data_IF_366254989102
#
_entry.id   IF_366254989102
#
_cell.length_a   1.000
_cell.length_b   1.000
_cell.length_c   1.000
_cell.angle_alpha   90.00
_cell.angle_beta   90.00
_cell.angle_gamma   90.00
#
_symmetry.space_group_name_H-M   'P 1'
#
loop_
_entity.id
_entity.type
_entity.pdbx_description
1 polymer ?
#
# COMPACT_ATOMS: atom_id res chain seq x y z
N UNK A 1 -12.07 5.28 20.47
CA UNK A 1 -11.69 3.71 19.93
C UNK A 1 -10.65 3.11 21.40
N UNK A 2 -11.06 1.82 20.61
CA UNK A 2 -10.62 0.28 21.18
C UNK A 2 -9.58 0.04 20.67
N UNK A 3 -8.76 -0.97 21.07
CA UNK A 3 -7.28 -1.33 20.61
C UNK A 3 -7.47 -1.90 18.79
N UNK A 4 -8.85 -2.10 18.50
CA UNK A 4 -9.17 -2.85 17.43
C UNK A 4 -9.40 -1.81 16.31
N UNK A 5 -10.35 -1.09 16.75
CA UNK A 5 -10.83 0.22 16.08
C UNK A 5 -9.44 1.21 15.81
N UNK A 6 -8.46 1.22 16.90
CA UNK A 6 -7.09 2.12 16.34
C UNK A 6 -6.39 1.17 15.52
N UNK A 7 -5.98 -0.46 15.41
CA UNK A 7 -5.02 -0.83 14.79
C UNK A 7 -5.98 -1.15 13.21
N UNK A 8 -7.02 -0.92 13.00
CA UNK A 8 -7.89 -1.04 11.59
C UNK A 8 -7.61 0.68 11.11
N UNK A 9 -8.02 1.61 12.03
CA UNK A 9 -7.22 2.89 11.84
C UNK A 9 -6.11 3.09 10.83
N UNK A 10 -5.13 2.59 11.51
CA UNK A 10 -3.62 2.63 11.43
C UNK A 10 -3.47 1.61 10.20
N UNK A 11 -3.79 0.36 9.89
CA UNK A 11 -3.73 -0.47 8.90
C UNK A 11 -4.36 -0.12 7.71
N UNK A 12 -5.21 0.59 7.83
CA UNK A 12 -5.85 1.68 6.75
C UNK A 12 -5.34 2.63 5.98
N UNK A 13 -4.09 2.86 6.60
CA UNK A 13 -3.42 3.61 5.95
C UNK A 13 -1.35 3.18 6.43
N UNK A 14 -1.48 2.94 7.04
CA UNK A 14 0.03 1.87 6.99
C UNK A 14 0.22 0.45 7.18
N UNK A 15 0.79 -0.26 6.68
CA UNK A 15 1.22 -1.42 6.82
C UNK A 15 1.65 -2.12 7.58
N UNK A 16 1.02 -3.05 8.66
CA UNK A 16 1.48 -3.77 9.55
C UNK A 16 3.47 -3.92 9.53
N UNK A 17 4.46 -3.41 10.34
CA UNK A 17 5.88 -3.73 10.30
C UNK A 17 6.13 -4.86 9.86
N UNK A 18 6.88 -4.90 8.64
CA UNK A 18 7.28 -6.46 8.00
C UNK A 18 6.15 -6.87 7.46
N UNK A 19 5.58 -6.19 6.98
CA UNK A 19 4.15 -6.70 5.97
C UNK A 19 4.39 -5.29 4.85
N UNK A 20 4.57 -4.42 4.76
CA UNK A 20 4.97 -3.06 3.73
C UNK A 20 5.05 -4.00 2.54
N UNK A 21 4.73 -3.72 1.46
CA UNK A 21 5.28 -3.85 -0.20
C UNK A 21 6.49 -3.43 -0.64
N UNK A 22 7.06 -2.13 0.18
CA UNK A 22 7.98 -1.55 -0.11
C UNK A 22 9.24 -2.35 0.44
N UNK A 23 8.92 -3.05 1.47
CA UNK A 23 10.19 -4.16 1.81
C UNK A 23 11.31 -5.22 0.54
N UNK A 24 10.04 -5.17 -0.58
CA UNK A 24 10.71 -6.22 -1.38
C UNK A 24 11.04 -5.44 -2.33
N UNK A 25 11.47 -3.93 -2.57
CA UNK A 25 11.94 -3.20 -3.64
C UNK A 25 11.32 -2.73 -4.40
N UNK A 26 10.16 -3.15 -4.41
CA UNK A 26 9.62 -3.33 -5.84
C UNK A 26 8.29 -2.34 -6.23
N UNK A 27 8.02 -1.44 -4.89
CA UNK A 27 6.84 -0.73 -4.60
C UNK A 27 6.99 0.59 -4.06
N UNK A 28 6.54 1.49 -4.95
CA UNK A 28 6.60 3.20 -5.40
C UNK A 28 5.81 4.05 -5.06
N UNK A 29 5.95 5.19 -4.01
CA UNK A 29 5.52 6.64 -4.07
C UNK A 29 5.94 7.46 -5.03
N UNK A 30 5.22 7.49 -6.18
CA UNK A 30 5.24 8.88 -7.28
C UNK A 30 4.56 9.83 -6.82
N UNK A 31 5.42 11.03 -7.01
CA UNK A 31 4.81 12.61 -7.07
C UNK A 31 5.13 13.21 -8.05
N UNK A 32 4.65 14.48 -8.55
CA UNK A 32 5.10 15.50 -8.88
C UNK A 32 5.56 16.77 -8.36
N UNK A 33 7.09 16.91 -8.33
CA UNK A 33 7.75 18.11 -6.93
C UNK A 33 7.35 19.13 -7.39
N UNK A 34 6.77 19.93 -8.56
CA UNK A 34 7.04 20.58 -9.42
C UNK A 34 6.24 21.94 -8.94
N UNK A 35 4.27 21.38 -8.36
CA UNK A 35 3.47 22.23 -7.52
C UNK A 35 4.08 22.50 -6.57
N UNK A 36 4.95 22.16 -5.30
CA UNK A 36 5.28 22.17 -4.41
C UNK A 36 6.34 22.92 -3.90
N UNK A 37 7.14 23.36 -5.11
CA UNK A 37 8.28 24.15 -5.28
C UNK A 37 7.95 25.62 -5.18
N UNK A 38 6.82 26.12 -4.95
CA UNK A 38 6.42 27.03 -4.85
C UNK A 38 6.17 27.73 -3.22
N UNK A 39 7.06 28.78 -3.03
CA UNK A 39 6.80 29.15 -1.44
C UNK A 39 5.64 29.31 -0.65
N UNK A 40 4.01 29.49 -1.33
CA UNK A 40 2.70 29.10 -0.36
C UNK A 40 2.29 28.30 -0.80
N UNK A 41 2.64 27.06 -1.62
CA UNK A 41 2.15 25.93 -1.31
C UNK A 41 2.32 25.12 -0.46
N UNK A 42 0.96 24.32 0.14
CA UNK A 42 1.34 23.27 0.88
C UNK A 42 2.18 22.36 0.86
N UNK A 43 3.06 21.67 2.11
CA UNK A 43 3.94 20.23 1.89
C UNK A 43 2.88 19.39 1.02
N UNK A 44 3.73 18.54 0.28
CA UNK A 44 3.46 17.27 0.14
C UNK A 44 2.86 16.21 1.18
N UNK A 45 1.44 15.85 1.13
CA UNK A 45 0.67 14.68 2.05
C UNK A 45 0.31 13.77 1.61
N UNK A 46 0.65 13.37 0.19
CA UNK A 46 0.42 12.16 -0.18
C UNK A 46 -1.37 11.74 -0.11
N UNK A 47 -2.00 12.96 -0.11
CA UNK A 47 -3.82 12.03 -0.13
C UNK A 47 -4.37 11.99 -1.34
N UNK A 48 -5.42 11.42 -1.18
CA UNK A 48 -6.37 11.13 -2.70
C UNK A 48 -6.67 12.55 -3.62
N UNK A 49 -6.80 13.57 -2.45
CA UNK A 49 -6.95 15.21 -3.19
C UNK A 49 -6.16 15.68 -3.74
N UNK A 50 -4.31 15.31 -3.97
CA UNK A 50 -3.61 15.80 -4.73
C UNK A 50 -3.16 15.28 -6.06
N UNK A 51 -3.95 13.62 -6.22
CA UNK A 51 -4.27 12.75 -7.37
C UNK A 51 -5.70 13.23 -7.87
N UNK A 52 -6.16 13.60 -7.12
CA UNK A 52 -7.86 14.04 -7.99
C UNK A 52 -8.02 15.34 -8.92
N UNK A 53 -8.76 15.65 -9.79
CA UNK A 53 -8.87 16.45 -10.43
C UNK A 53 -9.02 17.80 -10.13
N UNK A 54 -8.00 18.77 -10.37
CA UNK A 54 -7.53 19.83 -9.70
C UNK A 54 -6.56 19.65 -8.70
N UNK A 55 -5.88 18.55 -8.61
CA UNK A 55 -4.71 18.53 -7.41
C UNK A 55 -3.50 18.54 -8.24
N UNK A 56 -2.45 19.29 -7.51
CA UNK A 56 -1.35 19.12 -8.01
C UNK A 56 -0.29 17.70 -8.46
N UNK A 57 -0.80 16.78 -8.16
CA UNK A 57 -0.64 15.13 -8.98
C UNK A 57 -1.48 14.95 -9.73
N UNK A 58 -2.76 15.33 -10.26
CA UNK A 58 -3.58 14.66 -11.32
C UNK A 58 -2.95 14.22 -12.83
N UNK A 59 -2.40 15.63 -13.18
CA UNK A 59 -1.65 15.12 -14.24
C UNK A 59 -0.33 13.79 -14.60
N UNK A 60 0.10 14.04 -13.38
CA UNK A 60 1.22 12.89 -13.42
C UNK A 60 0.51 11.61 -12.89
N UNK A 61 -0.61 11.24 -12.24
CA UNK A 61 -1.48 10.05 -12.17
C UNK A 61 -1.83 10.10 -13.05
N UNK A 62 -2.85 10.39 -14.32
CA UNK A 62 -3.46 10.38 -15.26
C UNK A 62 -1.93 9.62 -16.39
N UNK A 63 -0.92 10.26 -16.64
CA UNK A 63 0.06 10.05 -17.56
C UNK A 63 0.38 8.08 -16.93
N UNK A 64 0.42 7.90 -15.77
CA UNK A 64 0.51 6.86 -15.06
C UNK A 64 -0.42 5.68 -14.94
N UNK A 65 -1.68 6.11 -15.17
CA UNK A 65 -2.65 5.53 -15.96
C UNK A 65 -2.74 5.21 -17.57
N UNK A 66 -2.12 5.81 -17.87
CA UNK A 66 -1.94 5.07 -19.59
C UNK A 66 -0.48 4.28 -19.72
N UNK A 67 0.25 4.64 -18.71
CA UNK A 67 1.79 4.36 -19.07
C UNK A 67 2.32 3.29 -18.14
N UNK A 68 1.63 2.90 -17.38
CA UNK A 68 2.34 2.42 -16.15
C UNK A 68 2.63 0.74 -16.54
N UNK A 69 1.59 0.17 -17.22
CA UNK A 69 1.55 -1.09 -17.59
C UNK A 69 2.52 -1.13 -18.66
N UNK A 70 3.02 -0.33 -19.47
CA UNK A 70 4.02 -0.86 -20.87
C UNK A 70 5.23 -1.29 -19.81
N UNK A 71 5.35 -0.34 -18.66
CA UNK A 71 6.50 -0.93 -18.14
C UNK A 71 6.18 -2.04 -17.05
N UNK A 72 5.97 -2.44 -17.03
CA UNK A 72 5.47 -3.45 -16.20
C UNK A 72 5.02 -3.38 -14.35
N UNK A 73 4.18 -1.76 -14.10
CA UNK A 73 4.31 -1.18 -13.17
C UNK A 73 2.17 -1.74 -12.99
N UNK A 74 2.07 -1.52 -12.18
CA UNK A 74 0.33 -1.22 -11.97
C UNK A 74 -0.21 -1.33 -10.19
N UNK A 75 -1.33 -0.67 -10.05
CA UNK A 75 -1.66 -0.01 -8.85
C UNK A 75 -2.40 -1.14 -7.60
N UNK A 76 -1.60 -1.11 -6.72
CA UNK A 76 -2.01 -2.35 -6.06
C UNK A 76 -3.52 -2.29 -5.40
N UNK A 77 -3.43 -0.94 -4.86
CA UNK A 77 -4.41 0.13 -3.96
C UNK A 77 -5.08 1.08 -4.80
N UNK A 78 -5.79 0.81 -5.96
CA UNK A 78 -6.72 1.71 -7.03
C UNK A 78 -7.78 1.93 -6.27
N UNK A 79 -8.20 0.86 -5.53
CA UNK A 79 -9.61 0.67 -5.14
C UNK A 79 -9.64 0.05 -3.55
N UNK A 80 -10.28 0.67 -2.72
CA UNK A 80 -10.64 0.01 -1.56
C UNK A 80 -11.47 -1.47 -1.60
N UNK A 81 -10.70 -2.47 -1.02
CA UNK A 81 -10.77 -3.77 -1.16
C UNK A 81 -11.16 -4.37 0.33
N UNK A 82 -11.62 -3.38 1.37
CA UNK A 82 -11.79 -3.82 2.76
C UNK A 82 -10.38 -3.90 3.62
N UNK A 83 -9.34 -3.40 3.30
CA UNK A 83 -8.09 -3.52 3.87
C UNK A 83 -7.81 -1.72 4.07
N UNK A 84 -6.15 -1.95 2.97
CA UNK A 84 -5.81 -0.56 2.73
C UNK A 84 -6.24 0.44 1.79
N UNK A 85 -6.36 1.66 2.13
CA UNK A 85 -7.31 2.95 1.33
C UNK A 85 -6.87 2.56 -0.23
N UNK A 86 -7.48 3.69 -0.98
CA UNK A 86 -7.01 3.99 -2.05
C UNK A 86 -5.82 4.87 -2.19
N UNK A 87 -4.86 4.39 -2.34
CA UNK A 87 -3.67 4.95 -2.95
C UNK A 87 -2.74 5.51 -4.01
N UNK A 88 -3.60 6.22 -4.51
CA UNK A 88 -2.88 6.91 -6.28
C UNK A 88 -1.51 6.96 -6.24
N UNK A 89 -0.87 7.51 -5.52
CA UNK A 89 0.45 7.40 -5.76
C UNK A 89 1.05 6.03 -5.81
N UNK A 90 0.86 4.96 -5.26
CA UNK A 90 1.50 3.62 -4.84
C UNK A 90 1.72 2.86 -6.27
N UNK A 91 2.56 2.51 -6.80
CA UNK A 91 2.49 1.90 -7.99
C UNK A 91 3.82 0.38 -7.59
N UNK A 92 3.70 -1.13 -7.91
CA UNK A 92 4.18 -1.70 -7.69
C UNK A 92 4.56 -2.66 -8.95
N UNK A 93 5.69 -2.85 -9.24
CA UNK A 93 6.32 -3.65 -10.42
C UNK A 93 5.65 -5.21 -10.45
N UNK A 94 4.79 -5.70 -11.07
CA UNK A 94 4.10 -6.41 -10.94
C UNK A 94 4.93 -8.02 -11.55
N UNK A 95 6.50 -8.15 -12.38
CA UNK A 95 7.41 -8.86 -12.43
C UNK A 95 7.82 -9.71 -11.46
N UNK A 96 8.27 -9.36 -10.31
CA UNK A 96 8.24 -9.58 -9.00
C UNK A 96 7.59 -9.71 -7.68
N UNK A 97 6.70 -8.65 -7.61
CA UNK A 97 5.84 -8.18 -6.14
C UNK A 97 4.70 -9.41 -6.20
N UNK A 98 4.48 -9.68 -7.68
CA UNK A 98 3.41 -10.73 -7.74
C UNK A 98 3.95 -12.46 -7.23
N UNK A 99 5.08 -12.52 -7.44
CA UNK A 99 5.50 -13.89 -6.77
C UNK A 99 6.17 -13.91 -5.51
N UNK A 100 6.37 -12.61 -5.13
CA UNK A 100 6.79 -12.11 -3.55
C UNK A 100 5.14 -12.15 -2.75
N UNK A 101 4.02 -11.71 -3.10
CA UNK A 101 3.14 -11.79 -2.32
C UNK A 101 2.81 -13.05 -1.63
N UNK A 102 2.88 -14.28 -2.43
CA UNK A 102 2.57 -15.28 -1.53
C UNK A 102 3.51 -15.58 -0.60
N UNK A 103 4.80 -15.69 -0.58
CA UNK A 103 5.43 -16.28 0.59
C UNK A 103 5.72 -15.09 1.26
N UNK A 104 5.13 -13.97 1.84
CA UNK A 104 4.56 -13.13 2.95
C UNK A 104 3.64 -13.97 3.74
N UNK A 105 4.02 -15.17 3.99
CA UNK A 105 2.67 -15.98 4.72
C UNK A 105 2.73 -15.55 6.01
N UNK A 106 1.43 -15.87 7.03
CA UNK A 106 0.99 -15.98 8.32
C UNK A 106 2.46 -16.22 9.10
N UNK A 107 2.87 -17.57 8.92
CA UNK A 107 4.43 -18.32 9.45
C UNK A 107 5.08 -17.65 9.51
N UNK A 108 5.46 -16.45 8.42
CA UNK A 108 6.61 -15.78 7.66
C UNK A 108 6.76 -14.21 8.88
N UNK A 109 5.28 -13.82 8.96
CA UNK A 109 5.07 -12.08 9.67
C UNK A 109 5.10 -12.96 11.07
N UNK A 110 4.32 -13.79 11.55
CA UNK A 110 4.64 -14.48 13.00
C UNK A 110 6.29 -14.30 13.67
N UNK A 111 6.88 -15.20 12.54
CA UNK A 111 8.52 -15.05 12.96
C UNK A 111 9.02 -13.98 12.99
N UNK A 112 9.07 -13.22 12.11
CA UNK A 112 9.57 -11.99 11.96
C UNK A 112 8.98 -11.10 13.47
N UNK A 113 7.98 -10.54 13.72
CA UNK A 113 7.34 -10.02 14.56
C UNK A 113 7.85 -11.05 15.85
N UNK A 114 8.12 -12.31 16.07
CA UNK A 114 8.51 -12.94 17.50
C UNK A 114 10.27 -12.42 17.08
N UNK A 115 10.79 -12.49 16.32
CA UNK A 115 12.21 -12.14 16.42
C UNK A 115 12.17 -11.26 16.79
N UNK A 116 11.71 -9.57 15.86
CA UNK A 116 11.67 -8.77 16.39
C UNK A 116 11.92 -8.12 18.21
N UNK A 117 10.52 -8.54 18.47
CA UNK A 117 10.42 -8.91 20.01
C UNK A 117 11.72 -9.84 21.21
N UNK A 118 12.15 -10.81 20.36
CA UNK A 118 13.16 -11.10 21.02
C UNK A 118 14.74 -10.41 20.79
N UNK A 119 14.58 -9.56 20.18
CA UNK A 119 16.04 -8.05 19.89
C UNK A 119 15.05 -7.03 20.88
N UNK A 120 14.35 -7.09 21.74
CA UNK A 120 13.79 -6.16 22.70
C UNK A 120 13.25 -4.78 21.58
N UNK A 121 12.68 -4.96 20.62
CA UNK A 121 11.98 -4.52 19.89
C UNK A 121 10.62 -4.19 20.39
N UNK A 122 9.63 -3.60 20.68
CA UNK A 122 8.68 -3.82 21.87
C UNK A 122 7.39 -3.04 20.38
N UNK A 123 6.14 -3.93 20.31
CA UNK A 123 4.89 -3.65 19.57
C UNK A 123 3.71 -3.67 20.45
N UNK A 124 3.17 -2.02 20.31
CA UNK A 124 1.88 -2.19 21.52
C UNK A 124 1.20 -2.82 20.55
N UNK A 125 -0.10 -3.98 21.11
CA UNK A 125 -0.83 -4.51 20.81
C UNK A 125 -0.36 -5.72 20.01
N UNK A 126 0.64 -6.22 20.22
CA UNK A 126 1.37 -7.68 19.94
C UNK A 126 0.68 -8.68 19.31
N UNK A 127 0.15 -8.87 20.90
CA UNK A 127 -0.52 -10.25 21.19
C UNK A 127 -2.23 -10.26 20.11
N UNK A 128 -3.08 -9.32 20.78
CA UNK A 128 -3.96 -8.87 19.58
C UNK A 128 -3.86 -9.02 18.17
N UNK A 129 -2.58 -8.52 17.27
CA UNK A 129 -2.04 -8.42 16.02
C UNK A 129 -2.04 -10.09 15.90
N UNK A 130 -1.64 -10.65 16.82
CA UNK A 130 -0.89 -12.43 16.87
C UNK A 130 -2.07 -13.11 16.96
N UNK A 131 -3.09 -12.73 17.23
CA UNK A 131 -4.55 -13.77 17.55
C UNK A 131 -5.14 -13.09 16.22
N UNK A 132 -5.06 -12.19 15.74
CA UNK A 132 -6.06 -11.88 13.93
C UNK A 132 -4.91 -12.01 13.19
N UNK A 133 -3.41 -12.81 13.02
CA UNK A 133 -3.01 -12.30 11.71
C UNK A 133 -3.45 -13.10 10.26
N UNK A 134 -3.88 -14.10 10.84
CA UNK A 134 -4.99 -14.06 9.46
C UNK A 134 -5.80 -13.34 8.65
N UNK A 135 -6.66 -12.67 9.31
CA UNK A 135 -7.50 -11.65 9.34
C UNK A 135 -6.80 -10.57 8.57
N UNK A 136 -6.30 -10.35 9.41
CA UNK A 136 -4.77 -8.69 9.11
C UNK A 136 -4.51 -9.36 7.65
N UNK A 137 -3.92 -10.63 7.98
CA UNK A 137 -3.25 -11.09 5.98
C UNK A 137 -3.65 -10.55 4.93
N UNK A 138 -5.12 -11.78 5.12
CA UNK A 138 -6.38 -11.33 4.12
C UNK A 138 -6.39 -10.03 3.94
N UNK A 139 -6.94 -9.48 5.12
CA UNK A 139 -7.85 -7.80 3.89
C UNK A 139 -6.69 -6.84 3.93
N UNK A 140 -5.47 -6.72 4.55
CA UNK A 140 -4.53 -5.67 4.67
C UNK A 140 -3.47 -6.06 3.49
N UNK A 141 -2.98 -7.11 3.76
CA UNK A 141 -1.98 -8.02 2.50
C UNK A 141 -2.28 -8.25 1.32
N UNK A 142 -3.49 -9.12 1.03
CA UNK A 142 -3.71 -9.96 0.08
C UNK A 142 -4.72 -9.37 -0.76
N UNK A 143 -5.39 -8.30 -0.10
CA UNK A 143 -6.57 -7.66 -0.66
C UNK A 143 -5.89 -6.05 -1.85
N UNK A 144 -5.38 -6.62 -2.90
CA UNK A 144 -4.72 -5.35 -3.95
C UNK A 144 -5.59 -5.91 -5.40
N UNK A 145 -5.84 -4.32 -5.40
CA UNK A 145 -6.38 -4.57 -7.32
C UNK A 145 -5.39 -5.41 -8.27
N UNK A 146 -5.63 -6.84 -8.84
CA UNK A 146 -4.33 -7.79 -9.91
C UNK A 146 -4.14 -6.54 -10.92
N UNK A 147 -3.32 -7.45 -11.94
CA UNK A 147 -2.65 -6.56 -12.69
C UNK A 147 -3.78 -7.59 -14.10
N UNK A 148 -4.67 -8.45 -13.94
CA UNK A 148 -4.87 -9.19 -15.32
C UNK A 148 -6.37 -8.92 -15.79
N UNK A 149 -5.98 -8.52 -17.03
CA UNK A 149 -7.25 -7.92 -17.50
C UNK A 149 -8.00 -9.22 -18.43
N UNK A 150 -9.04 -9.30 -17.50
CA UNK A 150 -10.14 -9.86 -18.61
C UNK A 150 -11.81 -8.91 -18.85
N UNK A 151 -11.99 -8.16 -19.51
CA UNK A 151 -13.07 -7.39 -19.77
C UNK A 151 -13.02 -6.01 -19.19
N UNK A 152 -12.94 -5.21 -19.77
CA UNK A 152 -13.53 -3.67 -19.92
C UNK A 152 -12.83 -3.05 -19.08
N UNK A 153 -11.65 -2.34 -19.84
CA UNK A 153 -11.02 -1.06 -18.76
C UNK A 153 -10.58 -1.31 -17.60
N UNK A 154 -9.72 -1.60 -16.80
CA UNK A 154 -9.16 -2.12 -15.19
C UNK A 154 -7.65 -2.89 -15.34
N UNK A 155 -7.46 -2.08 -16.12
CA UNK A 155 -5.46 -2.23 -15.30
C UNK A 155 -5.34 -1.01 -14.54
N UNK A 156 -6.52 -0.52 -13.59
CA UNK A 156 -6.18 1.13 -13.12
C UNK A 156 -7.42 1.07 -12.13
N UNK A 157 -8.50 0.01 -11.55
CA UNK A 157 -9.31 0.89 -11.29
C UNK A 157 -11.04 0.48 -12.22
#
# INVERSE_FOLDING_TARGET
MNCGEKLEAILTWSALPGASRHHWGTDFDVYDPRPFEQPDHPPLELTVKEYSEGGPCFGAYQWLLHHARDFGFFFPYARYLGGVASEPWHLSYAPFALDYLPQLTTATLKEAMTSAQNLGLEMEGYDYVLERLDDIKERYIDAICQPDGTGADVWFG
#
